data_IF_898829099076
#
_entry.id   IF_898829099076
#
_cell.length_a   1.000
_cell.length_b   1.000
_cell.length_c   1.000
_cell.angle_alpha   90.00
_cell.angle_beta   90.00
_cell.angle_gamma   90.00
#
_symmetry.space_group_name_H-M   'P 1'
#
loop_
_entity.id
_entity.type
_entity.pdbx_description
1 polymer ?
#
# COMPACT_ATOMS: atom_id res chain seq x y z
N UNK A 1 10.25 6.22 -3.85
CA UNK A 1 10.79 6.24 -4.82
C UNK A 1 9.68 7.79 -5.22
N UNK A 2 11.03 8.62 -6.21
CA UNK A 2 10.75 10.00 -6.65
C UNK A 2 9.66 10.16 -7.70
N UNK A 3 8.62 9.71 -8.01
CA UNK A 3 7.65 9.70 -9.30
C UNK A 3 8.05 10.82 -9.96
N UNK A 4 7.44 10.63 -11.31
CA UNK A 4 7.28 12.11 -12.69
C UNK A 4 6.80 13.18 -12.06
N UNK A 5 5.50 12.83 -11.08
CA UNK A 5 4.98 14.54 -11.14
C UNK A 5 5.66 14.96 -9.66
N UNK A 6 6.42 14.56 -8.88
CA UNK A 6 7.16 14.90 -7.80
C UNK A 6 8.50 15.70 -8.44
N UNK A 7 9.15 14.94 -9.11
CA UNK A 7 10.49 15.58 -10.30
C UNK A 7 10.10 16.84 -10.88
N UNK A 8 8.98 17.07 -11.31
CA UNK A 8 8.12 18.28 -12.25
C UNK A 8 8.17 19.25 -11.11
N UNK A 9 7.53 18.83 -10.43
CA UNK A 9 7.08 19.67 -9.14
C UNK A 9 8.21 20.32 -8.15
N UNK A 10 9.23 19.89 -7.98
CA UNK A 10 10.77 19.61 -7.26
C UNK A 10 11.90 20.78 -8.29
N UNK A 11 11.56 21.21 -9.73
CA UNK A 11 12.46 21.19 -10.79
C UNK A 11 11.53 23.07 -10.69
N UNK A 12 11.01 22.87 -9.99
CA UNK A 12 10.38 24.33 -10.65
C UNK A 12 9.58 25.34 -9.44
N UNK A 13 8.82 24.62 -8.38
CA UNK A 13 8.22 24.77 -7.47
C UNK A 13 8.54 25.43 -5.98
N UNK A 14 9.97 24.70 -5.37
CA UNK A 14 10.61 24.31 -4.47
C UNK A 14 11.84 25.62 -4.05
N UNK A 15 11.81 25.82 -2.91
CA UNK A 15 12.96 26.43 -2.78
C UNK A 15 14.08 25.48 -2.09
N UNK A 16 15.37 25.54 -2.00
CA UNK A 16 16.12 24.70 -1.55
C UNK A 16 16.08 24.11 -0.40
N UNK A 17 15.47 24.10 0.80
CA UNK A 17 15.32 23.86 2.05
C UNK A 17 13.75 22.85 1.62
N UNK A 18 12.94 23.40 1.13
CA UNK A 18 11.37 22.83 0.75
C UNK A 18 11.82 21.20 -0.20
N UNK A 19 12.98 21.66 -1.30
CA UNK A 19 13.61 20.68 -1.54
C UNK A 19 13.62 19.73 -1.44
N UNK A 20 14.70 19.26 -0.27
CA UNK A 20 15.21 18.21 0.84
C UNK A 20 13.70 18.26 1.94
N UNK A 21 12.86 18.61 2.20
CA UNK A 21 11.86 18.36 2.57
C UNK A 21 10.71 17.50 1.85
N UNK A 22 11.30 17.59 1.07
CA UNK A 22 9.96 16.76 0.12
C UNK A 22 10.27 15.46 -0.31
N UNK A 23 11.71 15.37 -0.30
CA UNK A 23 12.69 14.26 -0.35
C UNK A 23 13.09 13.31 0.65
N UNK A 24 13.23 14.00 2.12
CA UNK A 24 13.21 13.37 3.54
C UNK A 24 11.77 12.96 3.60
N UNK A 25 10.46 13.75 3.47
CA UNK A 25 9.34 13.25 3.47
C UNK A 25 9.45 11.99 2.79
N UNK A 26 9.49 11.73 1.56
CA UNK A 26 9.36 10.49 0.54
C UNK A 26 10.24 9.25 0.95
N UNK A 27 11.49 9.45 1.73
CA UNK A 27 12.19 8.80 2.79
C UNK A 27 11.28 8.23 3.39
N UNK A 28 10.42 8.91 4.29
CA UNK A 28 9.53 8.10 5.56
C UNK A 28 7.95 8.59 5.72
N UNK A 29 7.98 8.29 3.79
CA UNK A 29 6.35 7.91 4.07
C UNK A 29 6.35 6.45 4.14
N UNK A 30 4.67 5.88 4.74
CA UNK A 30 4.63 4.56 4.45
C UNK A 30 3.73 4.36 3.16
N UNK A 31 3.10 3.11 3.16
CA UNK A 31 2.63 2.54 1.79
C UNK A 31 1.20 3.60 1.44
N UNK A 32 0.71 4.00 2.37
CA UNK A 32 -0.34 4.90 2.35
C UNK A 32 -0.58 6.60 1.94
N UNK A 33 1.24 6.65 2.18
CA UNK A 33 1.94 8.19 1.42
C UNK A 33 2.13 8.86 2.97
N UNK A 34 1.62 8.56 4.02
CA UNK A 34 1.34 8.90 5.50
C UNK A 34 3.20 9.03 5.56
N UNK A 35 3.35 10.32 5.82
CA UNK A 35 5.17 10.38 6.90
C UNK A 35 4.77 9.95 8.50
N UNK A 36 5.91 8.85 8.34
CA UNK A 36 5.91 8.65 9.81
C UNK A 36 6.88 8.69 10.88
N UNK A 37 7.78 10.29 10.24
CA UNK A 37 8.60 10.38 10.68
C UNK A 37 7.77 12.10 11.98
N UNK A 38 8.45 12.24 13.30
CA UNK A 38 8.05 13.28 13.70
C UNK A 38 9.03 14.25 13.21
N UNK A 39 8.36 15.92 13.73
CA UNK A 39 9.05 16.64 13.20
C UNK A 39 9.83 17.40 13.69
N UNK A 40 10.55 16.66 14.79
CA UNK A 40 11.86 16.62 15.61
C UNK A 40 13.00 16.45 14.36
N UNK A 41 12.57 14.91 14.21
CA UNK A 41 13.39 13.88 13.44
C UNK A 41 13.63 14.83 12.40
N UNK A 42 12.64 14.83 11.72
CA UNK A 42 11.97 15.58 10.03
C UNK A 42 13.19 17.18 10.07
N UNK A 43 13.01 18.01 11.10
CA UNK A 43 14.40 18.85 11.10
C UNK A 43 15.30 18.78 11.05
N UNK A 44 15.62 18.01 11.90
CA UNK A 44 16.94 17.62 12.00
C UNK A 44 17.49 16.54 10.58
N UNK A 45 16.84 15.93 9.93
CA UNK A 45 16.79 15.14 8.98
C UNK A 45 17.23 15.77 7.69
N UNK A 46 16.11 17.28 7.46
CA UNK A 46 16.65 18.22 6.51
C UNK A 46 17.54 18.81 6.64
N UNK A 47 18.01 19.28 7.82
CA UNK A 47 19.04 20.09 8.36
C UNK A 47 18.28 22.00 8.45
N UNK A 48 17.01 21.70 9.52
CA UNK A 48 16.22 23.54 9.93
C UNK A 48 16.23 22.93 10.86
N UNK A 49 15.35 24.56 11.54
CA UNK A 49 14.94 23.96 12.79
C UNK A 49 13.28 23.97 12.55
N UNK A 50 12.58 23.38 13.45
CA UNK A 50 11.18 23.20 13.56
C UNK A 50 10.42 23.80 13.35
N UNK A 51 10.82 24.81 13.76
CA UNK A 51 10.03 26.72 13.26
C UNK A 51 9.62 26.57 12.28
N UNK A 52 10.98 26.53 11.30
CA UNK A 52 10.74 26.87 9.87
C UNK A 52 10.87 25.65 9.08
N UNK A 53 10.22 24.23 9.74
CA UNK A 53 10.13 23.28 8.87
C UNK A 53 8.11 23.51 9.23
N UNK A 54 7.54 23.81 10.32
CA UNK A 54 6.18 24.19 10.37
C UNK A 54 6.19 25.04 9.79
N UNK A 55 6.51 26.56 9.49
CA UNK A 55 5.79 27.15 7.87
C UNK A 55 5.87 26.46 6.65
N UNK A 56 7.10 25.66 6.41
CA UNK A 56 7.13 24.58 5.07
C UNK A 56 5.85 24.05 4.83
N UNK A 57 5.51 23.08 6.18
CA UNK A 57 4.27 22.70 6.20
C UNK A 57 3.36 23.16 5.77
N UNK A 58 2.60 23.79 6.80
CA UNK A 58 1.71 25.11 6.66
C UNK A 58 1.91 25.41 5.09
N UNK A 59 2.55 26.23 4.44
CA UNK A 59 2.53 26.39 2.64
C UNK A 59 1.94 24.72 2.06
N UNK A 60 2.77 24.03 2.43
CA UNK A 60 2.57 22.91 1.64
C UNK A 60 1.34 21.86 1.62
N UNK A 61 0.67 22.35 2.83
CA UNK A 61 -1.09 22.22 3.50
C UNK A 61 -1.88 23.10 2.25
N UNK A 62 -1.61 24.08 2.29
CA UNK A 62 -2.29 25.48 1.56
C UNK A 62 -2.44 25.36 0.18
N UNK A 63 -3.91 25.57 -0.02
CA UNK A 63 -3.54 25.74 -1.88
C UNK A 63 -2.84 26.29 -2.27
N UNK A 64 -2.30 26.71 -3.70
CA UNK A 64 -1.11 27.45 -4.18
C UNK A 64 -1.66 27.65 -5.69
N UNK A 65 -2.82 28.47 -5.37
CA UNK A 65 -3.39 28.78 -6.87
C UNK A 65 -3.66 27.73 -7.46
N UNK A 66 -3.79 26.97 -8.69
CA UNK A 66 -3.87 25.74 -9.16
C UNK A 66 -2.93 24.76 -8.96
N UNK A 67 -1.94 24.72 -8.10
CA UNK A 67 -0.95 23.69 -7.51
C UNK A 67 -1.68 22.94 -6.90
N UNK A 68 -1.32 21.58 -6.94
CA UNK A 68 -1.51 20.80 -6.21
C UNK A 68 -1.08 20.49 -4.70
N UNK A 69 -1.59 20.72 -3.45
CA UNK A 69 -1.20 20.65 -1.90
C UNK A 69 0.03 19.82 -2.05
N UNK A 70 1.11 19.77 -1.75
CA UNK A 70 1.95 18.79 -1.10
C UNK A 70 1.75 17.77 -0.16
N UNK A 71 1.28 18.33 0.88
CA UNK A 71 0.48 17.63 2.03
C UNK A 71 -0.80 17.22 2.27
N UNK A 72 -0.91 16.62 2.67
CA UNK A 72 -2.02 16.74 3.24
C UNK A 72 -2.63 16.15 4.82
N UNK A 73 -3.25 16.53 5.23
CA UNK A 73 -3.40 16.31 6.43
C UNK A 73 -4.00 15.37 6.98
N UNK A 74 -3.97 14.14 7.72
CA UNK A 74 -4.56 12.64 8.78
C UNK A 74 -4.75 13.24 9.92
N UNK A 75 -6.26 12.73 10.29
CA UNK A 75 -5.83 12.79 11.89
C UNK A 75 -5.59 11.69 12.00
N UNK A 76 -5.38 11.54 13.11
CA UNK A 76 -5.06 10.07 14.22
C UNK A 76 -5.72 10.88 15.76
N UNK A 77 -6.51 10.58 15.98
CA UNK A 77 -7.12 10.91 17.69
C UNK A 77 -6.72 12.52 17.30
N UNK A 78 -5.75 12.79 18.64
CA UNK A 78 -5.14 13.85 18.73
C UNK A 78 -3.76 14.56 18.02
N UNK A 79 -3.66 13.54 17.29
CA UNK A 79 -2.35 13.75 16.42
C UNK A 79 -2.79 14.32 14.70
N UNK A 80 -2.14 14.99 14.66
CA UNK A 80 -2.09 15.51 13.08
C UNK A 80 -0.74 14.92 12.20
N UNK A 81 -0.59 13.86 11.20
CA UNK A 81 -0.14 13.84 10.58
C UNK A 81 -0.07 14.14 9.02
N UNK A 82 0.75 14.00 8.15
CA UNK A 82 0.77 14.49 6.68
C UNK A 82 1.14 13.55 5.55
N UNK A 83 0.17 13.15 4.75
CA UNK A 83 0.02 12.17 3.44
C UNK A 83 0.58 12.88 2.40
N UNK A 84 1.99 12.43 2.11
CA UNK A 84 2.67 12.88 0.95
C UNK A 84 1.85 12.75 -0.63
N UNK A 85 1.56 14.01 -1.36
CA UNK A 85 0.30 14.31 -1.86
C UNK A 85 0.71 14.72 -3.76
N UNK A 86 2.27 14.63 -3.86
CA UNK A 86 2.51 14.40 -5.52
C UNK A 86 2.85 13.19 -5.70
N UNK A 87 2.28 12.49 -6.99
CA UNK A 87 2.80 11.18 -7.44
C UNK A 87 1.46 10.18 -6.96
N UNK A 88 1.76 8.78 -7.88
CA UNK A 88 0.75 8.09 -7.22
C UNK A 88 -0.36 8.18 -5.25
N UNK A 89 -1.02 7.81 -5.33
CA UNK A 89 -1.85 8.16 -3.83
C UNK A 89 -1.47 7.22 -2.63
N UNK A 90 -0.37 5.86 -3.20
CA UNK A 90 -0.38 4.81 -2.31
C UNK A 90 1.12 4.56 -3.07
N UNK A 91 2.27 4.17 -2.36
CA UNK A 91 3.84 3.74 -2.96
C UNK A 91 3.49 2.47 -3.58
N UNK A 92 2.41 1.87 -3.47
CA UNK A 92 1.96 0.16 -3.78
C UNK A 92 1.95 -0.30 -4.99
N UNK A 93 1.40 1.67 -5.54
CA UNK A 93 0.45 1.23 -7.41
C UNK A 93 1.76 1.44 -8.08
N UNK A 94 2.88 1.21 -8.23
CA UNK A 94 3.91 1.03 -9.04
C UNK A 94 3.43 0.29 -10.11
N UNK A 95 2.75 1.08 -11.40
CA UNK A 95 3.06 0.18 -12.56
C UNK A 95 4.59 0.28 -13.53
N UNK A 96 4.84 -0.49 -13.79
CA UNK A 96 6.47 -0.51 -14.76
C UNK A 96 6.39 0.36 -16.58
N UNK A 97 4.87 -0.32 -16.93
CA UNK A 97 4.71 0.08 -18.04
C UNK A 97 4.84 1.63 -18.34
N UNK A 98 4.14 2.47 -16.90
CA UNK A 98 3.73 4.04 -17.09
C UNK A 98 4.90 4.58 -16.47
N UNK A 99 4.90 4.22 -15.26
CA UNK A 99 5.49 4.99 -14.11
C UNK A 99 7.03 5.14 -14.41
N UNK A 100 7.30 6.16 -14.86
CA UNK A 100 8.52 6.62 -14.42
C UNK A 100 9.45 7.36 -13.01
N UNK A 101 10.33 6.69 -12.79
CA UNK A 101 10.56 6.94 -11.31
C UNK A 101 12.51 7.14 -11.03
N UNK A 102 12.53 8.01 -10.33
CA UNK A 102 13.78 8.58 -9.60
C UNK A 102 14.11 7.19 -8.20
N UNK A 103 14.95 6.37 -7.97
CA UNK A 103 15.35 6.16 -6.89
C UNK A 103 15.84 6.98 -6.09
N UNK A 104 15.73 6.90 -4.27
CA UNK A 104 16.38 7.70 -3.68
C UNK A 104 17.65 7.52 -3.46
N UNK A 105 18.74 7.97 -4.10
CA UNK A 105 20.16 8.01 -4.05
C UNK A 105 20.33 8.04 -2.82
N UNK A 106 21.68 8.03 -1.90
CA UNK A 106 22.24 7.56 -0.91
C UNK A 106 22.86 8.91 -1.07
N UNK A 107 23.48 9.96 -2.00
CA UNK A 107 23.84 11.23 -1.85
C UNK A 107 23.02 12.04 -1.80
N UNK A 108 21.04 12.43 -2.40
CA UNK A 108 20.37 13.32 -1.94
C UNK A 108 20.37 13.37 -0.69
N UNK A 109 20.80 12.38 0.43
CA UNK A 109 20.68 12.71 2.19
C UNK A 109 22.00 13.11 2.64
N UNK A 110 22.82 13.38 1.66
CA UNK A 110 24.34 13.71 2.31
C UNK A 110 24.47 15.15 3.12
N UNK A 111 25.18 15.71 3.73
CA UNK A 111 25.51 17.21 4.07
C UNK A 111 26.04 17.91 2.61
N UNK A 112 26.83 17.62 1.82
CA UNK A 112 27.04 17.91 0.68
C UNK A 112 26.10 18.42 -0.21
N UNK A 113 25.25 17.67 -0.74
CA UNK A 113 23.70 17.45 -1.27
C UNK A 113 22.56 18.78 -1.03
N UNK A 114 22.68 18.77 0.74
CA UNK A 114 22.24 19.71 1.16
C UNK A 114 22.56 20.96 0.98
N UNK A 115 23.87 21.31 1.16
CA UNK A 115 24.97 22.70 1.10
C UNK A 115 24.43 23.14 -0.37
N UNK A 116 24.26 22.23 -1.48
CA UNK A 116 24.04 22.90 -2.63
C UNK A 116 23.02 23.99 -3.05
N UNK A 117 23.07 24.72 -4.01
CA UNK A 117 22.32 25.79 -4.39
C UNK A 117 20.64 25.18 -4.67
N UNK A 118 20.03 25.32 -4.74
CA UNK A 118 18.19 25.18 -5.83
C UNK A 118 18.77 24.73 -6.89
N UNK A 119 19.62 25.48 -7.89
CA UNK A 119 20.22 25.68 -9.06
C UNK A 119 21.02 23.89 -9.13
N UNK A 120 22.21 23.92 -8.61
CA UNK A 120 22.93 22.52 -7.94
C UNK A 120 21.79 21.21 -7.90
N UNK A 121 20.81 21.30 -6.91
CA UNK A 121 19.79 20.18 -6.09
C UNK A 121 19.14 19.74 -8.02
N UNK A 122 18.65 20.91 -8.51
CA UNK A 122 17.54 20.59 -10.41
C UNK A 122 18.18 20.18 -10.43
N UNK A 123 19.94 20.40 -11.18
CA UNK A 123 20.42 19.63 -11.78
C UNK A 123 20.87 18.49 -11.71
N UNK A 124 21.37 17.85 -10.39
CA UNK A 124 21.31 16.62 -10.33
C UNK A 124 20.26 15.76 -9.90
N UNK A 125 19.29 16.56 -9.48
CA UNK A 125 18.07 15.40 -9.91
C UNK A 125 17.89 15.20 -11.11
N UNK A 126 18.01 16.40 -12.33
CA UNK A 126 17.42 15.73 -13.82
C UNK A 126 18.46 14.43 -13.84
N UNK A 127 20.32 14.76 -13.76
CA UNK A 127 20.55 13.73 -14.03
C UNK A 127 20.30 12.39 -13.29
N UNK A 128 20.07 12.08 -12.09
CA UNK A 128 19.82 11.12 -11.46
C UNK A 128 18.17 10.79 -11.90
N UNK A 129 17.57 11.40 -12.14
CA UNK A 129 16.11 10.57 -12.93
C UNK A 129 16.18 9.85 -14.39
N UNK A 130 16.94 10.81 -15.13
CA UNK A 130 17.09 10.03 -16.13
C UNK A 130 18.18 8.87 -15.76
N UNK A 131 19.26 8.78 -15.03
CA UNK A 131 20.06 7.55 -14.56
C UNK A 131 19.15 6.58 -14.08
N UNK A 132 18.19 6.74 -13.61
CA UNK A 132 17.48 6.01 -13.30
C UNK A 132 16.23 5.41 -13.97
N UNK A 133 16.09 6.11 -15.34
CA UNK A 133 14.74 5.76 -16.24
C UNK A 133 15.41 4.98 -17.09
N UNK A 134 16.88 5.24 -17.53
CA UNK A 134 17.66 4.66 -18.64
C UNK A 134 18.33 3.63 -17.52
N UNK A 135 18.60 2.93 -16.71
CA UNK A 135 19.18 2.12 -16.11
C UNK A 135 20.78 2.37 -16.65
N UNK A 136 21.09 3.76 -16.63
CA UNK A 136 22.55 3.93 -17.36
C UNK A 136 23.14 5.27 -16.20
N UNK A 137 24.61 4.55 -15.73
CA UNK A 137 25.11 5.65 -15.45
C UNK A 137 25.89 6.92 -15.89
N UNK A 138 26.14 6.59 -17.32
CA UNK A 138 25.98 7.33 -18.68
C UNK A 138 24.55 8.32 -18.66
N UNK A 139 24.36 9.58 -18.98
CA UNK A 139 23.44 9.98 -19.07
C UNK A 139 23.38 11.12 -20.05
N UNK A 140 23.08 11.74 -20.93
CA UNK A 140 23.22 13.08 -21.98
C UNK A 140 21.85 13.85 -21.58
N UNK A 141 22.46 15.28 -21.99
CA UNK A 141 20.90 15.90 -22.14
C UNK A 141 21.52 16.79 -23.16
N UNK A 142 20.31 17.45 -24.15
CA UNK A 142 20.48 18.45 -25.38
C UNK A 142 20.62 19.52 -24.54
N UNK A 143 21.32 20.66 -24.73
CA UNK A 143 21.64 21.83 -23.80
C UNK A 143 20.09 22.29 -23.60
N UNK A 144 19.34 22.93 -25.09
CA UNK A 144 18.06 23.28 -24.76
C UNK A 144 17.10 22.93 -24.01
N UNK A 145 17.27 21.15 -23.56
CA UNK A 145 16.28 20.64 -22.66
C UNK A 145 16.53 21.33 -21.29
N UNK A 146 17.40 21.67 -20.99
CA UNK A 146 17.72 22.56 -19.68
C UNK A 146 17.73 23.89 -19.71
N UNK A 147 18.11 24.20 -20.81
CA UNK A 147 18.24 26.05 -20.55
C UNK A 147 17.07 25.77 -22.07
N UNK A 148 15.71 25.64 -22.01
CA UNK A 148 14.21 25.72 -22.99
C UNK A 148 14.33 27.21 -23.46
N UNK A 149 14.19 28.40 -22.27
CA UNK A 149 13.72 29.69 -22.60
C UNK A 149 13.88 30.34 -21.64
N UNK A 150 13.68 31.85 -21.99
CA UNK A 150 13.87 32.56 -21.09
C UNK A 150 13.34 32.81 -19.50
N UNK A 151 12.22 31.55 -19.23
CA UNK A 151 11.47 31.29 -18.11
C UNK A 151 12.17 30.02 -17.96
N UNK A 152 13.14 29.35 -17.90
CA UNK A 152 13.94 28.40 -17.67
C UNK A 152 14.32 28.85 -16.34
N UNK A 153 14.55 27.84 -15.00
CA UNK A 153 15.19 28.42 -13.76
C UNK A 153 16.46 27.99 -13.92
N UNK A 154 17.26 27.69 -15.12
CA UNK A 154 18.78 27.71 -15.70
C UNK A 154 19.01 29.25 -16.44
N UNK A 155 19.72 29.58 -16.58
CA UNK A 155 20.34 30.40 -17.77
C UNK A 155 21.88 29.77 -17.80
N UNK A 156 22.54 30.31 -18.93
CA UNK A 156 23.74 29.59 -18.94
C UNK A 156 24.60 29.68 -17.89
N UNK A 157 24.67 30.99 -17.11
CA UNK A 157 25.85 31.03 -16.26
C UNK A 157 25.57 29.99 -14.87
N UNK A 158 24.24 29.93 -14.40
CA UNK A 158 23.63 29.29 -13.72
C UNK A 158 23.91 28.03 -13.98
N UNK A 159 23.75 27.43 -14.94
CA UNK A 159 23.86 25.96 -15.12
C UNK A 159 25.50 25.65 -14.78
N UNK A 160 26.78 26.57 -15.63
CA UNK A 160 28.47 26.58 -15.09
C UNK A 160 28.25 26.46 -13.88
N UNK A 161 27.84 27.59 -13.13
CA UNK A 161 27.38 27.67 -11.24
C UNK A 161 27.84 26.40 -10.97
N UNK A 162 26.33 26.07 -11.29
CA UNK A 162 25.51 24.65 -10.79
C UNK A 162 26.48 23.08 -10.94
N UNK A 163 27.24 23.14 -12.13
CA UNK A 163 27.77 22.04 -12.74
C UNK A 163 29.24 22.29 -11.84
N UNK A 164 30.05 23.46 -11.46
CA UNK A 164 31.04 24.00 -10.63
C UNK A 164 30.91 23.45 -9.27
N UNK A 165 29.86 24.22 -8.44
CA UNK A 165 29.43 23.61 -7.50
C UNK A 165 28.86 22.18 -7.14
N UNK A 166 28.53 21.57 -8.01
CA UNK A 166 28.62 19.89 -8.31
C UNK A 166 29.78 19.29 -7.87
N UNK A 167 30.71 19.46 -8.70
CA UNK A 167 32.13 18.90 -8.70
C UNK A 167 32.70 19.72 -7.94
N UNK A 168 32.81 20.41 -6.88
CA UNK A 168 33.57 21.19 -5.60
C UNK A 168 32.49 19.96 -4.30
N UNK A 169 31.32 19.80 -4.45
CA UNK A 169 30.77 18.91 -3.49
C UNK A 169 30.63 17.44 -3.56
N UNK A 170 30.79 17.08 -5.14
CA UNK A 170 29.99 15.50 -5.25
C UNK A 170 30.67 15.05 -6.58
N UNK A 171 32.24 15.97 -6.87
CA UNK A 171 32.95 15.70 -7.77
C UNK A 171 33.23 14.13 -8.41
N UNK A 172 33.28 13.62 -6.41
CA UNK A 172 33.82 11.71 -6.69
C UNK A 172 32.62 11.15 -6.48
N UNK A 173 31.06 11.32 -7.28
CA UNK A 173 30.15 10.73 -7.43
C UNK A 173 29.40 11.10 -8.73
N UNK A 174 29.68 12.01 -9.31
CA UNK A 174 29.60 12.67 -10.78
C UNK A 174 30.65 13.35 -11.30
N UNK A 175 30.70 13.30 -12.48
CA UNK A 175 31.52 14.04 -13.70
C UNK A 175 30.25 15.07 -14.57
N UNK A 176 30.07 16.04 -14.54
CA UNK A 176 29.26 16.88 -15.47
C UNK A 176 30.72 17.47 -16.84
N UNK A 177 29.96 17.28 -17.77
CA UNK A 177 31.12 18.04 -18.99
C UNK A 177 30.19 18.20 -20.06
N UNK A 178 30.59 19.27 -20.73
CA UNK A 178 30.14 20.32 -21.78
C UNK A 178 30.57 18.96 -23.17
N UNK A 179 29.70 18.55 -23.86
CA UNK A 179 30.28 17.95 -25.09
C UNK A 179 29.64 18.47 -26.23
N UNK A 180 29.88 18.03 -27.86
CA UNK A 180 29.06 18.49 -28.78
C UNK A 180 28.65 16.83 -29.40
N UNK A 181 27.71 17.12 -29.91
CA UNK A 181 27.16 15.45 -31.10
C UNK A 181 27.64 15.53 -31.94
N UNK A 182 28.41 14.27 -32.01
CA UNK A 182 29.31 14.71 -33.33
C UNK A 182 28.84 14.73 -34.91
N UNK A 183 27.59 14.39 -34.96
CA UNK A 183 27.25 15.07 -36.58
C UNK A 183 26.38 16.23 -36.52
N UNK A 184 25.23 16.36 -35.32
CA UNK A 184 24.86 17.52 -35.22
C UNK A 184 25.65 18.98 -34.58
N UNK A 185 26.78 18.99 -34.76
CA UNK A 185 27.33 19.68 -33.53
C UNK A 185 26.48 20.35 -32.19
N UNK A 186 25.25 19.99 -31.70
CA UNK A 186 24.64 20.51 -30.86
C UNK A 186 24.96 20.44 -29.59
N UNK A 187 25.07 21.72 -28.97
CA UNK A 187 25.64 21.61 -27.50
C UNK A 187 25.20 20.10 -26.54
N UNK A 188 25.81 19.68 -26.03
CA UNK A 188 25.04 18.81 -24.72
C UNK A 188 25.76 18.58 -23.42
N UNK A 189 24.91 18.21 -22.69
CA UNK A 189 25.87 17.92 -21.05
C UNK A 189 25.54 16.36 -20.98
N UNK A 190 27.11 16.44 -20.78
CA UNK A 190 27.16 14.50 -20.04
C UNK A 190 27.17 14.31 -18.82
N UNK A 191 26.19 13.94 -18.07
CA UNK A 191 26.69 12.97 -16.93
C UNK A 191 27.15 11.95 -16.79
N UNK A 192 28.33 11.29 -16.32
CA UNK A 192 29.12 10.24 -15.80
C UNK A 192 28.98 10.38 -14.14
N UNK A 193 28.34 9.69 -13.72
CA UNK A 193 27.98 9.41 -12.54
C UNK A 193 29.30 7.68 -12.05
N UNK A 194 29.74 7.49 -10.95
CA UNK A 194 30.98 6.77 -10.53
C UNK A 194 29.78 4.99 -11.11
N UNK A 195 30.75 4.18 -11.12
CA UNK A 195 30.49 2.95 -11.03
C UNK A 195 29.89 2.33 -9.71
N UNK A 196 28.28 1.72 -9.95
CA UNK A 196 27.79 1.67 -8.35
C UNK A 196 26.99 2.61 -7.94
N UNK A 197 26.96 3.53 -8.23
CA UNK A 197 26.01 4.93 -7.78
C UNK A 197 24.42 4.74 -8.07
N UNK A 198 24.13 3.51 -9.36
CA UNK A 198 22.88 3.11 -9.63
C UNK A 198 22.15 2.38 -8.28
N UNK A 199 23.43 1.42 -7.51
CA UNK A 199 22.24 0.98 -6.55
C UNK A 199 22.78 1.02 -5.61
N UNK A 200 23.57 2.46 -4.70
CA UNK A 200 23.65 3.47 -3.83
C UNK A 200 22.53 3.82 -3.57
N UNK A 201 21.15 3.61 -3.15
CA UNK A 201 19.60 4.63 -2.77
C UNK A 201 19.50 3.59 -1.18
N UNK A 202 18.79 4.41 -0.77
CA UNK A 202 18.38 4.66 0.66
C UNK A 202 16.73 4.00 0.53
N UNK A 203 16.60 2.83 1.02
CA UNK A 203 15.82 2.08 1.38
C UNK A 203 14.83 2.65 2.57
N UNK A 204 13.11 2.75 1.67
CA UNK A 204 12.33 3.36 2.61
C UNK A 204 11.86 1.86 3.72
N UNK A 205 11.99 2.33 5.18
CA UNK A 205 11.77 1.59 6.51
C UNK A 205 10.59 1.88 7.29
N UNK A 206 9.84 3.07 6.17
CA UNK A 206 8.93 3.90 7.08
C UNK A 206 7.52 2.56 7.80
N UNK A 207 7.52 1.71 6.89
CA UNK A 207 6.02 1.07 7.20
C UNK A 207 6.61 -0.04 7.58
N UNK A 208 7.73 -0.46 8.21
CA UNK A 208 8.60 -0.88 8.98
C UNK A 208 8.90 -0.42 10.60
N UNK A 209 8.99 0.91 10.75
CA UNK A 209 8.69 1.36 11.76
C UNK A 209 7.08 1.53 12.47
N UNK A 210 6.63 1.83 11.28
CA UNK A 210 5.08 1.92 11.90
C UNK A 210 4.42 0.27 12.44
N UNK A 211 4.98 -0.79 11.73
CA UNK A 211 5.11 -2.15 12.19
C UNK A 211 5.83 -2.24 13.39
N UNK A 212 6.44 -1.97 14.22
CA UNK A 212 7.25 -1.81 15.29
C UNK A 212 6.48 -1.12 16.17
N UNK A 213 6.28 0.24 16.27
CA UNK A 213 5.42 0.94 17.02
C UNK A 213 3.92 0.67 17.32
N UNK A 214 3.63 -0.16 16.43
CA UNK A 214 2.11 -0.77 16.28
C UNK A 214 2.27 -1.67 17.59
N UNK A 215 3.25 -2.89 17.16
CA UNK A 215 3.26 -3.96 17.66
C UNK A 215 4.01 -3.33 19.32
N UNK A 216 4.73 -2.66 19.86
CA UNK A 216 5.08 -1.94 20.88
C UNK A 216 3.97 -1.31 21.57
N UNK A 217 3.26 -0.75 21.01
CA UNK A 217 2.11 0.05 21.74
C UNK A 217 1.28 -0.79 21.64
N UNK A 218 0.68 -2.41 21.64
CA UNK A 218 0.00 -3.11 22.01
C UNK A 218 0.19 -4.04 23.02
N UNK A 219 1.35 -3.80 23.78
CA UNK A 219 2.07 -4.62 24.67
C UNK A 219 3.18 -5.15 24.44
N UNK A 220 3.53 -5.70 23.90
CA UNK A 220 5.14 -6.37 23.26
C UNK A 220 6.32 -5.32 23.40
N UNK A 221 6.91 -4.96 24.62
CA UNK A 221 8.13 -4.11 24.56
C UNK A 221 9.27 -4.77 24.17
N UNK A 222 9.05 -6.00 23.65
CA UNK A 222 11.12 -6.11 23.13
C UNK A 222 11.30 -5.86 22.09
N UNK A 223 12.50 -5.89 21.23
CA UNK A 223 12.71 -5.71 20.16
C UNK A 223 12.56 -7.26 18.73
N UNK A 224 12.09 -6.68 18.12
CA UNK A 224 11.39 -7.28 16.92
C UNK A 224 12.61 -7.12 15.96
N UNK A 225 13.68 -8.07 15.78
CA UNK A 225 14.76 -8.36 14.17
C UNK A 225 14.14 -7.99 13.35
N UNK A 226 14.90 -7.27 12.05
CA UNK A 226 14.76 -6.61 11.06
C UNK A 226 13.94 -8.18 10.07
N UNK A 227 14.44 -9.42 9.98
CA UNK A 227 14.01 -10.46 9.03
C UNK A 227 12.72 -10.63 9.51
N UNK A 228 12.28 -11.10 10.56
CA UNK A 228 10.52 -11.11 10.88
C UNK A 228 9.91 -10.00 10.68
N UNK A 229 10.45 -8.84 11.32
CA UNK A 229 9.63 -7.74 10.62
C UNK A 229 9.46 -7.53 8.84
N UNK A 230 10.72 -7.72 8.19
CA UNK A 230 10.42 -8.06 6.37
C UNK A 230 8.97 -9.10 6.13
N UNK A 231 9.31 -10.71 6.64
CA UNK A 231 8.11 -11.52 6.72
C UNK A 231 6.86 -10.70 6.86
N UNK A 232 6.22 -10.36 8.03
CA UNK A 232 5.56 -9.41 8.10
C UNK A 232 5.33 -8.50 7.33
N UNK A 233 5.62 -7.27 6.70
CA UNK A 233 5.53 -6.72 5.64
C UNK A 233 5.40 -7.52 4.43
N UNK A 234 5.77 -8.30 4.42
CA UNK A 234 5.07 -9.77 3.24
C UNK A 234 3.83 -10.02 3.12
N UNK A 235 3.62 -10.40 4.30
CA UNK A 235 1.88 -10.86 4.44
C UNK A 235 0.95 -9.32 4.32
N UNK A 236 1.09 -7.96 4.87
CA UNK A 236 0.89 -7.53 4.62
C UNK A 236 0.70 -6.86 3.15
N UNK A 237 2.16 -6.90 2.44
CA UNK A 237 1.65 -6.15 1.33
C UNK A 237 1.24 -7.02 0.35
N UNK A 238 1.02 -8.17 0.79
CA UNK A 238 0.31 -9.36 -0.46
C UNK A 238 -1.37 -8.68 -0.26
N UNK A 239 -1.94 -8.61 1.23
CA UNK A 239 -3.27 -8.43 1.22
C UNK A 239 -3.53 -6.91 0.12
N UNK A 240 -3.06 -5.65 0.74
CA UNK A 240 -2.99 -4.93 -0.08
C UNK A 240 -2.78 -5.17 -1.48
N UNK A 241 -1.89 -5.68 -2.31
CA UNK A 241 -1.83 -6.54 -3.63
C UNK A 241 -3.24 -6.92 -3.60
N UNK A 242 -3.79 -7.98 -3.59
CA UNK A 242 -4.32 -8.17 -3.74
C UNK A 242 -5.70 -7.80 -3.86
N UNK A 243 -6.22 -6.67 -3.22
CA UNK A 243 -7.44 -5.92 -2.86
C UNK A 243 -7.19 -4.78 -4.13
N UNK A 244 -5.76 -4.38 -4.31
CA UNK A 244 -5.58 -3.18 -5.62
C UNK A 244 -5.81 -4.21 -6.78
N UNK A 245 -5.49 -5.33 -7.27
CA UNK A 245 -5.81 -5.95 -8.16
C UNK A 245 -7.58 -6.00 -8.83
N UNK A 246 -8.24 -6.66 -7.62
CA UNK A 246 -9.83 -6.56 -8.05
C UNK A 246 -10.10 -5.04 -8.66
N UNK A 247 -9.35 -3.93 -7.84
CA UNK A 247 -9.89 -2.39 -8.31
C UNK A 247 -9.45 -1.92 -9.22
N UNK A 248 -9.04 -2.96 -10.49
CA UNK A 248 -8.39 -1.64 -11.26
C UNK A 248 -8.91 -1.41 -12.67
N UNK A 249 -10.56 -1.33 -12.47
CA UNK A 249 -11.31 -0.91 -13.46
C UNK A 249 -12.57 -0.05 -12.92
N UNK A 250 -12.40 0.05 -11.21
CA UNK A 250 -13.56 0.20 -10.47
C UNK A 250 -13.26 1.93 -10.31
N UNK A 251 -14.45 1.89 -9.69
CA UNK A 251 -14.96 3.73 -9.22
C UNK A 251 -13.90 3.75 -7.95
N UNK A 252 -13.14 5.30 -7.90
CA UNK A 252 -12.24 5.37 -7.39
C UNK A 252 -12.55 5.16 -5.99
N UNK A 253 -13.85 5.61 -5.52
CA UNK A 253 -14.63 5.82 -4.16
C UNK A 253 -14.46 4.00 -3.76
N UNK A 254 -14.24 2.88 -4.54
CA UNK A 254 -14.62 1.68 -3.67
C UNK A 254 -12.99 1.58 -3.99
N UNK A 255 -11.97 1.38 -4.92
CA UNK A 255 -10.38 1.35 -4.79
C UNK A 255 -10.02 1.95 -3.22
N UNK A 256 -10.70 3.33 -2.82
CA UNK A 256 -9.90 3.75 -1.49
C UNK A 256 -10.76 3.07 -0.22
N UNK A 257 -11.64 2.78 -0.61
CA UNK A 257 -12.23 1.80 1.18
C UNK A 257 -11.55 0.28 1.04
N UNK A 258 -11.38 0.27 -0.25
CA UNK A 258 -10.34 -1.34 -0.48
C UNK A 258 -9.04 -0.90 0.17
N UNK A 259 -8.53 0.33 0.19
CA UNK A 259 -7.31 0.51 0.54
C UNK A 259 -7.07 0.54 2.41
N UNK A 260 -8.27 1.58 2.29
CA UNK A 260 -8.62 1.27 3.92
C UNK A 260 -8.54 0.35 4.58
N UNK A 261 -9.67 -0.41 4.07
CA UNK A 261 -9.84 -1.81 4.74
C UNK A 261 -8.56 -2.87 4.63
N UNK A 262 -7.56 -3.23 4.03
CA UNK A 262 -6.52 -3.34 3.92
C UNK A 262 -5.24 -3.20 5.01
N UNK A 263 -5.54 -1.38 5.06
CA UNK A 263 -4.44 -1.01 6.47
C UNK A 263 -5.16 -1.09 7.75
N UNK A 264 -6.63 -1.35 7.51
CA UNK A 264 -7.79 -1.88 9.11
C UNK A 264 -7.27 -3.55 9.27
N UNK A 265 -7.38 -4.15 8.18
CA UNK A 265 -6.99 -5.74 8.59
C UNK A 265 -5.50 -5.66 9.24
N UNK A 266 -4.61 -5.28 8.10
CA UNK A 266 -2.87 -5.53 8.43
C UNK A 266 -2.99 -4.54 9.96
N UNK A 267 -3.15 -3.50 10.08
CA UNK A 267 -2.61 -2.52 11.86
C UNK A 267 -3.56 -3.56 12.44
N UNK A 268 -4.65 -3.35 12.52
CA UNK A 268 -5.54 -4.40 13.60
C UNK A 268 -4.67 -5.89 13.81
N UNK A 269 -4.36 -6.22 12.70
CA UNK A 269 -3.76 -8.15 13.22
C UNK A 269 -2.36 -7.83 13.70
N UNK A 270 -1.75 -6.82 13.12
CA UNK A 270 -0.21 -6.46 13.45
C UNK A 270 -0.50 -6.07 15.58
N UNK A 271 -1.71 -5.53 15.80
CA UNK A 271 -2.17 -5.57 17.41
C UNK A 271 -2.51 -6.34 18.27
N UNK A 272 -3.19 -7.54 17.30
CA UNK A 272 -3.66 -8.56 17.97
C UNK A 272 -2.10 -9.65 18.11
N UNK A 273 -1.59 -9.94 16.97
CA UNK A 273 -0.21 -10.10 17.00
C UNK A 273 0.46 -10.00 18.45
N UNK A 274 0.77 -8.23 18.68
CA UNK A 274 1.66 -7.58 19.53
C UNK A 274 0.95 -8.53 21.21
N UNK A 275 -0.26 -8.56 20.82
CA UNK A 275 -0.91 -8.93 22.42
C UNK A 275 -0.64 -10.07 22.70
N UNK A 276 -0.38 -10.84 21.74
CA UNK A 276 -0.28 -12.78 21.76
C UNK A 276 1.43 -12.91 21.95
N UNK A 277 2.30 -11.93 21.43
CA UNK A 277 3.55 -12.37 21.99
C UNK A 277 4.54 -12.65 23.30
N UNK A 278 3.48 -11.66 24.06
CA UNK A 278 3.97 -12.10 25.34
C UNK A 278 3.92 -13.18 25.70
N UNK A 279 3.25 -14.03 25.42
CA UNK A 279 2.71 -15.78 25.57
C UNK A 279 3.43 -16.37 24.53
N UNK A 280 3.64 -15.86 23.44
CA UNK A 280 4.45 -16.57 22.42
C UNK A 280 5.41 -16.33 21.55
N UNK A 281 6.34 -15.91 22.57
CA UNK A 281 7.98 -15.75 22.07
C UNK A 281 8.84 -16.05 21.63
N UNK A 282 8.18 -17.29 21.44
CA UNK A 282 8.98 -18.63 20.66
C UNK A 282 8.94 -18.05 18.69
N UNK A 283 7.82 -17.51 18.93
CA UNK A 283 6.93 -16.87 17.38
C UNK A 283 8.28 -16.24 16.39
N UNK A 284 8.96 -15.46 17.31
CA UNK A 284 9.88 -14.48 16.88
C UNK A 284 11.48 -15.02 16.42
N UNK A 285 11.68 -16.64 17.01
CA UNK A 285 13.08 -17.41 16.43
C UNK A 285 12.57 -17.63 15.37
N UNK A 286 11.58 -17.58 14.42
CA UNK A 286 11.46 -18.40 13.07
C UNK A 286 10.87 -17.33 12.16
N UNK A 287 11.32 -16.31 11.20
CA UNK A 287 10.28 -15.46 10.57
C UNK A 287 9.30 -15.81 9.51
N UNK A 288 9.46 -16.94 9.65
CA UNK A 288 8.42 -17.24 8.79
C UNK A 288 6.99 -17.93 9.90
N UNK A 289 7.61 -18.97 10.61
CA UNK A 289 6.48 -18.97 12.05
C UNK A 289 5.53 -17.63 12.43
N UNK A 290 6.55 -16.39 12.66
CA UNK A 290 5.84 -15.35 12.88
C UNK A 290 4.73 -14.99 11.77
N UNK A 291 5.17 -14.74 10.28
CA UNK A 291 4.37 -14.38 9.26
C UNK A 291 2.81 -15.75 9.18
N UNK A 292 3.61 -16.78 9.24
CA UNK A 292 1.80 -17.69 9.01
C UNK A 292 1.32 -17.80 10.39
N UNK A 293 1.89 -17.43 11.42
CA UNK A 293 0.46 -17.13 12.66
C UNK A 293 -0.01 -14.92 12.40
N UNK A 294 0.74 -14.45 12.08
CA UNK A 294 0.46 -13.03 11.62
C UNK A 294 -1.20 -13.37 10.61
N UNK A 295 -0.69 -14.22 9.40
CA UNK A 295 -1.35 -14.55 8.06
C UNK A 295 -2.32 -14.94 8.45
N UNK A 296 -2.44 -16.13 9.35
CA UNK A 296 -3.90 -16.42 10.82
C UNK A 296 -4.19 -15.40 10.79
N UNK A 297 -4.37 -14.43 11.68
CA UNK A 297 -4.92 -13.44 12.09
C UNK A 297 -5.47 -12.51 11.18
N UNK A 298 -5.12 -12.51 9.90
CA UNK A 298 -5.11 -11.49 8.81
C UNK A 298 -6.63 -11.96 8.12
N UNK A 299 -6.29 -13.36 7.95
CA UNK A 299 -7.25 -13.62 7.81
C UNK A 299 -8.65 -13.75 8.48
N UNK A 300 -8.88 -14.16 9.65
CA UNK A 300 -9.66 -14.33 10.28
C UNK A 300 -10.64 -12.39 10.98
N UNK A 301 -9.53 -11.85 10.63
CA UNK A 301 -9.82 -10.49 10.77
C UNK A 301 -10.62 -9.80 9.12
N UNK A 302 -10.33 -10.49 7.62
CA UNK A 302 -10.97 -10.37 6.63
C UNK A 302 -12.11 -11.44 6.57
N UNK A 303 -12.17 -12.50 7.22
CA UNK A 303 -13.67 -12.81 7.43
C UNK A 303 -14.43 -12.45 7.88
N UNK A 304 -14.27 -11.64 9.16
CA UNK A 304 -14.84 -10.72 10.30
C UNK A 304 -15.62 -9.96 8.87
N UNK A 305 -14.40 -8.74 8.36
CA UNK A 305 -15.29 -7.75 7.58
C UNK A 305 -15.79 -8.41 6.31
N UNK A 306 -15.49 -9.76 5.94
CA UNK A 306 -16.56 -10.09 5.17
C UNK A 306 -18.11 -10.37 5.49
N UNK A 307 -18.19 -11.00 6.40
CA UNK A 307 -19.51 -10.75 7.04
C UNK A 307 -20.01 -9.61 7.62
N UNK A 308 -19.57 -8.71 7.95
CA UNK A 308 -20.01 -7.12 8.36
C UNK A 308 -20.46 -6.57 6.66
N UNK A 309 -19.68 -6.83 5.76
CA UNK A 309 -20.25 -6.52 3.99
C UNK A 309 -20.97 -6.81 3.90
N UNK A 310 -21.31 -8.19 4.25
CA UNK A 310 -22.68 -9.26 3.85
C UNK A 310 -23.75 -8.59 4.20
N UNK A 311 -23.91 -8.38 5.70
CA UNK A 311 -24.96 -8.05 6.61
C UNK A 311 -25.28 -6.75 6.05
N UNK A 312 -24.45 -5.93 5.85
CA UNK A 312 -24.50 -4.50 5.10
C UNK A 312 -25.00 -4.59 3.74
N UNK A 313 -24.78 -5.21 3.01
CA UNK A 313 -25.24 -6.03 1.55
C UNK A 313 -26.66 -6.34 1.91
N UNK A 314 -26.92 -7.35 2.44
CA UNK A 314 -28.05 -7.81 2.73
C UNK A 314 -29.22 -6.35 3.02
N UNK A 315 -29.07 -5.54 4.42
CA UNK A 315 -29.57 -4.59 4.95
C UNK A 315 -29.97 -3.53 4.03
N UNK A 316 -29.22 -3.38 3.53
CA UNK A 316 -29.33 -2.64 2.20
C UNK A 316 -30.28 -3.05 1.19
N UNK A 317 -30.54 -4.13 0.31
CA UNK A 317 -30.88 -5.04 -0.32
C UNK A 317 -32.21 -5.04 0.24
N UNK A 318 -32.67 -5.46 1.38
CA UNK A 318 -33.64 -5.58 2.24
C UNK A 318 -34.18 -4.06 2.01
N UNK A 319 -33.86 -3.22 2.38
CA UNK A 319 -34.54 -2.18 2.26
C UNK A 319 -34.46 -1.61 0.66
N UNK A 320 -34.08 -1.58 -0.64
CA UNK A 320 -34.37 -1.66 -1.82
C UNK A 320 -35.60 -2.36 -2.23
N UNK A 321 -35.90 -3.74 -1.92
CA UNK A 321 -36.68 -4.29 -2.61
C UNK A 321 -37.73 -3.68 -1.83
N UNK A 322 -37.97 -2.83 -1.21
CA UNK A 322 -39.39 -2.34 -0.53
C UNK A 322 -39.43 -0.93 -1.63
N UNK A 323 -40.20 -1.15 -2.73
CA UNK A 323 -40.39 -0.17 -3.97
C UNK A 323 -41.68 0.78 -2.84
N UNK A 324 -42.61 0.88 -2.11
CA UNK A 324 -43.80 1.55 -1.97
C UNK A 324 -42.97 2.63 -1.10
N UNK A 325 -41.92 2.03 0.12
CA UNK A 325 -41.26 3.14 0.77
C UNK A 325 -40.38 4.07 0.08
N UNK A 326 -39.82 3.70 -1.08
CA UNK A 326 -38.99 4.20 -1.99
C UNK A 326 -39.86 5.33 -2.31
N UNK A 327 -41.23 5.12 -2.98
CA UNK A 327 -41.76 5.91 -4.16
C UNK A 327 -42.66 6.95 -3.31
N UNK A 328 -42.94 6.58 -1.39
CA UNK A 328 -43.67 7.77 -0.52
C UNK A 328 -42.58 8.42 -0.36
N UNK A 329 -41.29 8.37 -0.05
CA UNK A 329 -40.44 9.21 0.13
C UNK A 329 -40.22 10.21 -1.09
N UNK A 330 -40.05 9.79 -2.31
CA UNK A 330 -39.57 10.37 -2.88
C UNK A 330 -41.13 11.48 -3.17
N UNK A 331 -42.20 10.86 -3.24
CA UNK A 331 -43.11 11.38 -3.30
C UNK A 331 -43.24 12.98 -2.57
N UNK A 332 -43.33 12.72 -1.17
CA UNK A 332 -42.87 13.71 -0.06
C UNK A 332 -42.17 14.36 -0.44
N UNK A 333 -40.72 13.47 -0.90
CA UNK A 333 -39.72 15.28 -0.90
C UNK A 333 -39.93 15.79 -2.15
N UNK A 334 -40.69 15.43 -2.89
CA UNK A 334 -41.10 16.48 -4.59
C UNK A 334 -42.55 16.70 -5.01
N UNK A 335 -43.22 16.88 -3.61
CA UNK A 335 -44.48 17.08 -3.28
C UNK A 335 -45.35 17.06 -4.91
N UNK A 336 -45.18 15.49 -5.35
CA UNK A 336 -45.95 15.37 -6.43
C UNK A 336 -45.52 13.81 -6.96
N UNK A 337 -46.77 13.35 -7.48
CA UNK A 337 -46.29 11.84 -8.05
C UNK A 337 -45.18 11.36 -8.95
N UNK A 338 -44.35 10.58 -8.78
CA UNK A 338 -42.89 10.50 -9.03
C UNK A 338 -43.11 8.97 -9.73
N UNK A 339 -42.20 8.54 -11.44
CA UNK A 339 -42.12 8.02 -11.89
C UNK A 339 -41.08 6.64 -11.33
N UNK A 340 -40.85 5.67 -12.11
CA UNK A 340 -39.94 4.73 -11.62
C UNK A 340 -38.73 5.16 -12.18
N UNK A 341 -38.70 6.42 -12.90
CA UNK A 341 -37.41 6.47 -13.16
C UNK A 341 -36.69 7.82 -12.18
N UNK A 342 -37.75 8.66 -12.29
CA UNK A 342 -37.57 9.75 -10.96
C UNK A 342 -37.49 8.88 -9.54
N UNK A 343 -37.86 7.43 -9.19
CA UNK A 343 -37.74 7.25 -8.06
C UNK A 343 -36.34 6.41 -8.01
N UNK A 344 -35.77 5.97 -9.17
CA UNK A 344 -34.73 5.13 -9.29
C UNK A 344 -33.34 6.31 -9.42
N UNK A 345 -33.67 7.65 -9.79
CA UNK A 345 -32.52 8.69 -9.50
C UNK A 345 -32.52 8.79 -8.02
N UNK A 346 -34.03 9.41 -7.39
CA UNK A 346 -33.48 9.44 -6.11
C UNK A 346 -32.98 8.34 -5.21
N UNK A 347 -33.09 7.01 -5.51
CA UNK A 347 -32.92 6.08 -4.23
C UNK A 347 -31.20 5.57 -4.98
N UNK A 348 -30.87 6.21 -5.99
CA UNK A 348 -28.98 6.13 -6.60
C UNK A 348 -28.40 5.86 -5.50
N UNK A 349 -27.74 6.81 -4.43
CA UNK A 349 -27.09 6.75 -3.56
C UNK A 349 -27.35 5.94 -2.59
N UNK A 350 -28.40 5.07 -2.59
CA UNK A 350 -29.07 3.72 -1.94
C UNK A 350 -28.06 2.93 -2.90
N UNK A 351 -28.63 2.51 -3.70
CA UNK A 351 -28.14 1.94 -4.72
C UNK A 351 -26.55 1.51 -4.87
N UNK A 352 -25.63 3.05 -5.47
CA UNK A 352 -24.48 2.53 -4.89
C UNK A 352 -23.90 2.06 -3.62
N UNK A 353 -24.46 2.44 -2.41
CA UNK A 353 -23.87 1.77 -1.07
C UNK A 353 -23.90 0.32 -1.04
N UNK A 354 -24.92 -0.46 -1.68
CA UNK A 354 -25.55 -1.68 -1.94
C UNK A 354 -24.07 -2.32 -3.21
N UNK A 355 -23.77 -1.83 -3.90
CA UNK A 355 -23.00 -2.31 -4.71
C UNK A 355 -21.47 -1.88 -4.63
N UNK A 356 -21.47 -0.84 -3.55
CA UNK A 356 -19.94 -0.73 -3.04
C UNK A 356 -20.19 -1.70 -1.89
N UNK A 357 -20.70 -2.21 -0.86
CA UNK A 357 -20.51 -3.44 0.19
C UNK A 357 -20.76 -4.62 -0.54
N UNK A 358 -21.49 -4.81 -1.38
CA UNK A 358 -21.79 -6.18 -1.76
C UNK A 358 -20.27 -6.25 -2.66
N UNK A 359 -19.69 -5.60 -4.04
CA UNK A 359 -18.43 -5.64 -4.36
C UNK A 359 -17.60 -6.10 -3.48
N UNK A 360 -17.27 -5.19 -2.07
CA UNK A 360 -15.88 -4.91 -0.92
C UNK A 360 -16.27 -6.71 -0.75
N UNK A 361 -17.76 -7.05 -0.40
CA UNK A 361 -17.95 -8.60 0.15
C UNK A 361 -17.39 -9.71 -0.77
N UNK A 362 -17.19 -9.93 -1.85
CA UNK A 362 -17.11 -10.33 -2.97
C UNK A 362 -15.43 -10.54 -3.00
N UNK A 363 -14.62 -9.54 -2.91
CA UNK A 363 -13.49 -9.64 -2.78
C UNK A 363 -12.28 -9.74 -1.37
N UNK A 364 -13.27 -9.57 -0.21
CA UNK A 364 -12.76 -10.30 0.76
C UNK A 364 -13.14 -11.97 0.92
N UNK A 365 -14.66 -12.47 0.29
CA UNK A 365 -14.74 -13.51 0.29
C UNK A 365 -13.67 -14.40 -0.72
N UNK A 366 -13.02 -14.00 -1.53
CA UNK A 366 -12.08 -14.47 -2.74
C UNK A 366 -10.71 -14.86 -2.36
N UNK A 367 -10.78 -13.87 -1.37
CA UNK A 367 -9.61 -13.52 -0.62
C UNK A 367 -9.40 -14.52 -0.11
N UNK A 368 -10.28 -14.67 1.13
CA UNK A 368 -10.36 -15.65 2.35
C UNK A 368 -10.68 -17.34 1.53
N UNK A 369 -10.84 -17.29 0.47
CA UNK A 369 -11.03 -18.28 -0.36
C UNK A 369 -9.53 -19.10 -0.98
N UNK A 370 -8.79 -18.09 -1.79
CA UNK A 370 -7.74 -18.44 -2.18
C UNK A 370 -6.47 -18.36 -1.13
N UNK A 371 -6.84 -17.92 -0.08
CA UNK A 371 -5.79 -18.24 1.29
C UNK A 371 -5.57 -19.35 1.58
N UNK A 372 -6.98 -20.13 1.96
CA UNK A 372 -7.18 -21.26 2.45
C UNK A 372 -6.68 -22.52 1.16
N UNK A 373 -7.62 -22.21 0.22
CA UNK A 373 -7.19 -22.92 -0.82
C UNK A 373 -5.36 -22.89 -0.97
N UNK A 374 -4.58 -21.93 -1.21
CA UNK A 374 -3.85 -22.15 -1.54
C UNK A 374 -2.84 -22.65 -0.02
N UNK A 375 -3.23 -22.78 1.26
CA UNK A 375 -2.43 -23.13 2.08
C UNK A 375 -2.76 -25.15 1.99
N UNK A 376 -3.78 -25.57 1.75
CA UNK A 376 -4.32 -27.02 1.72
C UNK A 376 -3.42 -27.09 0.37
N UNK A 377 -3.77 -26.78 -1.03
CA UNK A 377 -3.22 -26.62 -1.92
C UNK A 377 -1.59 -27.44 -2.15
N UNK A 378 -1.17 -26.11 -0.96
CA UNK A 378 0.50 -26.43 -1.08
C UNK A 378 1.36 -28.04 -0.52
N UNK A 379 0.37 -28.01 0.87
CA UNK A 379 0.37 -29.35 1.75
C UNK A 379 0.30 -30.86 0.52
N UNK A 380 -0.69 -30.94 0.10
CA UNK A 380 -1.29 -31.81 -1.09
C UNK A 380 -0.29 -31.67 -2.18
N UNK A 381 0.18 -30.51 -2.53
CA UNK A 381 1.12 -30.56 -4.00
C UNK A 381 2.04 -31.27 -3.58
N UNK A 382 2.79 -30.79 -1.89
CA UNK A 382 4.47 -31.66 -1.86
C UNK A 382 4.23 -32.64 -1.62
N UNK A 383 3.22 -33.50 -0.74
CA UNK A 383 2.89 -35.02 -0.49
C UNK A 383 2.85 -35.17 -2.02
N UNK A 384 2.33 -35.08 -2.85
CA UNK A 384 2.30 -35.06 -4.47
C UNK A 384 3.20 -35.36 -5.25
N UNK A 385 4.27 -34.28 -4.98
CA UNK A 385 5.54 -33.70 -5.98
C UNK A 385 6.69 -35.06 -5.09
N UNK A 386 6.22 -35.45 -4.27
CA UNK A 386 8.03 -36.12 -3.80
C UNK A 386 7.26 -37.66 -3.50
N UNK A 387 6.78 -37.96 -4.65
CA UNK A 387 6.13 -39.28 -4.74
C UNK A 387 7.41 -40.46 -4.66
N UNK A 388 6.90 -41.89 -3.94
CA UNK A 388 7.45 -42.77 -3.48
C UNK A 388 8.65 -42.82 -2.73
N UNK A 389 8.64 -41.89 -1.82
CA UNK A 389 9.46 -42.02 -0.36
C UNK A 389 9.15 -41.14 0.95
N UNK A 390 7.35 -40.93 0.99
CA UNK A 390 7.29 -40.54 1.96
C UNK A 390 6.56 -41.74 2.79
N UNK A 391 6.30 -41.65 4.02
CA UNK A 391 6.33 -42.74 4.91
C UNK A 391 4.68 -42.87 5.27
N UNK A 392 4.05 -43.67 6.02
CA UNK A 392 2.54 -43.57 6.35
C UNK A 392 2.40 -42.24 7.25
N UNK A 393 3.44 -41.86 8.41
CA UNK A 393 3.68 -41.00 9.19
C UNK A 393 3.37 -39.18 8.68
N UNK A 394 4.24 -38.85 7.33
CA UNK A 394 3.73 -38.28 6.08
C UNK A 394 2.51 -38.21 5.80
N UNK A 395 1.97 -39.02 6.06
CA UNK A 395 0.61 -38.37 5.19
C UNK A 395 -0.22 -38.38 6.38
N UNK A 396 0.01 -39.04 7.58
CA UNK A 396 -0.87 -38.44 8.41
C UNK A 396 -0.52 -36.83 8.81
N UNK A 397 0.69 -36.38 9.44
CA UNK A 397 0.86 -35.17 9.23
C UNK A 397 0.38 -34.40 8.53
N UNK A 398 0.32 -34.66 7.13
CA UNK A 398 -0.52 -33.99 6.27
C UNK A 398 -1.85 -33.72 6.35
N UNK A 399 -2.89 -35.29 6.86
CA UNK A 399 -4.41 -35.25 7.36
C UNK A 399 -4.82 -34.09 8.50
N UNK A 400 -3.22 -34.74 9.59
CA UNK A 400 -3.34 -33.49 11.07
C UNK A 400 -3.60 -32.45 10.40
N UNK A 401 -2.78 -31.45 9.93
CA UNK A 401 -2.59 -30.45 9.19
C UNK A 401 -3.82 -29.93 8.55
N UNK A 402 -4.48 -30.96 7.64
CA UNK A 402 -5.81 -30.17 7.03
C UNK A 402 -7.08 -30.40 7.81
N UNK A 403 -7.32 -31.08 8.67
CA UNK A 403 -8.03 -31.43 9.76
C UNK A 403 -7.78 -30.37 10.94
N UNK A 404 -6.79 -29.90 11.40
CA UNK A 404 -6.66 -28.54 11.82
C UNK A 404 -7.48 -27.43 11.69
N UNK A 405 -6.45 -26.92 10.06
CA UNK A 405 -7.02 -26.11 9.20
C UNK A 405 -8.52 -26.07 9.14
N UNK A 406 -9.38 -27.02 8.87
CA UNK A 406 -10.75 -27.47 8.75
C UNK A 406 -11.18 -27.21 10.39
N UNK A 407 -11.43 -27.60 11.01
CA UNK A 407 -11.80 -27.14 12.66
C UNK A 407 -11.46 -25.87 13.16
N UNK A 408 -10.56 -24.93 12.76
CA UNK A 408 -10.00 -24.07 12.81
C UNK A 408 -10.97 -22.90 11.92
N UNK A 409 -11.14 -23.32 10.83
CA UNK A 409 -12.04 -22.33 9.66
C UNK A 409 -13.60 -22.21 10.39
N UNK A 410 -13.77 -23.83 10.53
CA UNK A 410 -15.34 -23.93 10.92
C UNK A 410 -15.55 -23.43 12.18
N UNK A 411 -14.72 -23.38 13.20
CA UNK A 411 -14.70 -22.98 14.83
C UNK A 411 -15.19 -21.34 14.32
N UNK A 412 -14.14 -20.76 13.44
CA UNK A 412 -14.33 -19.48 13.53
C UNK A 412 -15.32 -19.01 12.45
N UNK A 413 -16.06 -19.70 11.65
CA UNK A 413 -17.57 -19.81 10.84
C UNK A 413 -18.69 -19.85 11.80
N UNK A 414 -18.38 -20.95 12.63
CA UNK A 414 -19.69 -21.10 13.81
C UNK A 414 -19.58 -19.72 15.41
N UNK A 415 -18.22 -19.19 15.63
CA UNK A 415 -18.08 -18.24 16.24
C UNK A 415 -18.69 -16.72 15.40
N UNK A 416 -18.51 -16.34 13.72
CA UNK A 416 -19.45 -15.48 13.34
C UNK A 416 -20.57 -15.70 13.38
N UNK A 417 -21.34 -17.09 13.04
CA UNK A 417 -22.95 -17.20 13.05
C UNK A 417 -23.28 -16.87 14.00
N UNK A 418 -23.02 -16.97 15.69
CA UNK A 418 -23.57 -16.51 16.49
C UNK A 418 -23.36 -15.29 16.85
N UNK A 419 -22.39 -14.90 16.15
CA UNK A 419 -22.12 -13.37 16.62
C UNK A 419 -23.37 -12.34 15.47
N UNK A 420 -23.92 -12.73 14.24
CA UNK A 420 -24.91 -12.54 13.39
C UNK A 420 -25.74 -12.74 14.48
N UNK A 421 -25.78 -13.83 14.88
CA UNK A 421 -27.33 -14.09 15.15
C UNK A 421 -28.10 -13.36 16.47
N UNK A 422 -26.73 -12.83 17.63
CA UNK A 422 -26.75 -11.98 18.87
C UNK A 422 -26.69 -10.83 18.25
N UNK A 423 -25.85 -9.89 17.21
CA UNK A 423 -25.86 -8.85 16.70
C UNK A 423 -26.12 -7.96 15.65
N UNK A 424 -26.61 -8.95 15.34
CA UNK A 424 -26.85 -8.46 13.14
C UNK A 424 -28.26 -7.97 13.45
N UNK A 425 -28.77 -7.09 12.57
CA UNK A 425 -30.51 -6.30 12.38
C UNK A 425 -31.04 -7.11 12.17
N UNK A 426 -32.19 -7.59 13.03
CA UNK A 426 -33.08 -8.04 13.60
C UNK A 426 -34.32 -7.53 12.16
N UNK A 427 -33.96 -6.95 11.59
CA UNK A 427 -35.10 -6.50 10.65
C UNK A 427 -34.89 -7.32 9.28
N UNK A 428 -33.90 -7.83 9.59
CA UNK A 428 -33.93 -8.98 7.93
C UNK A 428 -33.94 -10.46 8.66
N UNK A 429 -34.23 -11.57 8.04
CA UNK A 429 -35.21 -12.79 8.63
C UNK A 429 -33.55 -13.38 8.77
N UNK A 430 -33.35 -14.18 10.05
CA UNK A 430 -32.23 -14.87 10.15
C UNK A 430 -31.56 -15.87 9.20
N UNK A 431 -32.94 -16.81 8.44
CA UNK A 431 -32.74 -17.40 7.35
C UNK A 431 -31.26 -16.66 5.84
N UNK A 432 -31.99 -15.59 5.55
CA UNK A 432 -31.31 -14.29 4.79
C UNK A 432 -29.87 -13.82 5.56
N UNK A 433 -30.05 -13.34 6.56
CA UNK A 433 -28.98 -12.75 7.62
C UNK A 433 -28.10 -13.96 7.36
N UNK A 434 -28.15 -15.21 7.73
CA UNK A 434 -27.13 -16.61 7.79
C UNK A 434 -26.44 -16.81 6.34
N UNK A 435 -27.14 -16.48 5.74
CA UNK A 435 -27.17 -17.55 4.01
C UNK A 435 -25.64 -17.26 3.75
N UNK A 436 -24.87 -16.40 3.92
CA UNK A 436 -23.71 -16.09 3.64
C UNK A 436 -22.69 -16.81 3.78
N UNK A 437 -22.18 -17.36 5.20
CA UNK A 437 -21.91 -18.12 6.39
C UNK A 437 -22.69 -19.18 5.84
N UNK A 438 -23.49 -19.77 5.82
CA UNK A 438 -23.72 -21.42 6.05
C UNK A 438 -23.59 -21.34 4.16
N UNK A 439 -23.80 -20.88 3.26
CA UNK A 439 -23.34 -21.10 2.10
C UNK A 439 -21.69 -21.22 1.61
N UNK A 440 -20.89 -20.49 2.49
CA UNK A 440 -19.66 -20.61 2.55
C UNK A 440 -18.93 -21.64 3.38
N UNK A 441 -19.72 -22.24 4.41
CA UNK A 441 -19.46 -23.45 4.90
C UNK A 441 -19.52 -24.71 4.48
N UNK A 442 -20.72 -24.42 3.46
CA UNK A 442 -20.94 -25.59 2.63
C UNK A 442 -19.99 -25.89 1.58
N UNK A 443 -19.73 -24.60 0.61
CA UNK A 443 -18.83 -25.09 -0.02
C UNK A 443 -17.27 -25.55 0.26
N UNK A 444 -16.88 -24.76 1.20
CA UNK A 444 -15.88 -25.17 2.14
C UNK A 444 -15.48 -26.77 2.93
N UNK A 445 -17.10 -27.15 3.40
CA UNK A 445 -16.72 -28.86 3.17
C UNK A 445 -16.88 -29.47 2.39
N UNK A 446 -17.59 -29.02 0.94
CA UNK A 446 -17.18 -29.52 -0.38
C UNK A 446 -15.97 -30.24 -0.69
N UNK A 447 -15.12 -28.86 -0.27
CA UNK A 447 -13.47 -28.59 -1.01
C UNK A 447 -13.04 -29.33 -0.13
N UNK A 448 -12.56 -29.77 1.24
CA UNK A 448 -12.15 -30.27 2.38
C UNK A 448 -12.74 -32.37 1.80
N UNK A 449 -13.90 -32.39 1.95
CA UNK A 449 -14.16 -33.60 1.38
C UNK A 449 -13.40 -34.24 0.18
N UNK A 450 -13.40 -33.53 -1.18
CA UNK A 450 -12.72 -33.54 -2.32
C UNK A 450 -10.74 -33.86 -2.14
N UNK A 451 -10.98 -32.70 -1.38
CA UNK A 451 -8.91 -33.60 -1.17
C UNK A 451 -8.52 -34.22 0.03
N UNK A 452 -9.93 -34.47 1.01
CA UNK A 452 -9.49 -35.93 2.12
C UNK A 452 -9.87 -37.48 1.04
N UNK A 453 -11.09 -36.60 0.02
CA UNK A 453 -10.88 -38.21 -0.80
C UNK A 453 -9.39 -38.40 -1.75
N UNK A 454 -9.15 -37.37 -2.21
CA UNK A 454 -7.76 -36.64 -3.06
C UNK A 454 -6.51 -37.50 -2.80
N UNK A 455 -6.70 -37.34 -0.97
CA UNK A 455 -5.20 -38.06 -0.48
C UNK A 455 -5.58 -39.14 0.07
N UNK A 456 -6.50 -39.86 0.00
CA UNK A 456 -6.95 -41.61 -0.21
C UNK A 456 -6.87 -42.31 -1.21
N UNK A 457 -7.06 -41.67 -2.26
CA UNK A 457 -6.80 -42.48 -3.50
C UNK A 457 -5.44 -42.46 -3.92
N UNK A 458 -4.53 -41.71 -3.41
CA UNK A 458 -2.96 -41.59 -3.31
C UNK A 458 -2.55 -42.63 -2.68
N UNK A 459 -3.25 -43.87 -1.62
CA UNK A 459 -2.98 -44.74 -1.02
C UNK A 459 -3.67 -46.01 -1.58
N UNK A 460 -4.08 -45.82 -2.85
CA UNK A 460 -4.33 -47.15 -3.10
C UNK A 460 -3.49 -47.18 -4.47
N UNK A 461 -2.96 -46.33 -4.77
CA UNK A 461 -1.94 -46.62 -6.11
C UNK A 461 -0.79 -46.70 -6.19
N UNK A 462 -0.41 -47.31 -4.42
CA UNK A 462 1.07 -47.54 -3.80
C UNK A 462 0.57 -49.12 -3.73
#
# INVERSE_FOLDING_TARGET
MIYEETYRYLLRNVSSTEFDTCLYALLHSDWDGVIQCPLHMMARGVGTTEKYLRQIIHKFTVPQGSLKKVFVPVHLGEDVLYKFNLGPASNLGYNRKTDRYCKKYRFFYSAAFKALTIHGKRLLLMGAFRMSVLKSEEVLFDYHEIVPDSRSPFTRQRLLDAVAAIHDALGHIVKISFASRAFSKKEILVFNFNEGVLDEYKENRAERTLLRRTIFNSGYLGHINDSVCRELERVGKYIFRSFLQEATNISHDIQKELQKLARFIYSHSLKKFGQALPANKQLLLAPKQASAYLSKIMYNEALEQMVKYAHQAESIKSLLERDHFHRNISEKALRREVNDLEMGEHIEPILRKYHQADFIRHVLNDWCETWLISRVKTVTDEFRAEGKRKSTDDKQVTAEYMARIRNDTYGQLDRLLTLLLQFGNHAVAPDVRNFPLTKKKETLQSYFAIQKERLDVLSISS
#
